data_IF_588075014826
#
_entry.id   IF_588075014826
#
_cell.length_a   1.000
_cell.length_b   1.000
_cell.length_c   1.000
_cell.angle_alpha   90.00
_cell.angle_beta   90.00
_cell.angle_gamma   90.00
#
_symmetry.space_group_name_H-M   'P 1'
#
loop_
_entity.id
_entity.type
_entity.pdbx_description
1 polymer ?
#
# COMPACT_ATOMS: atom_id res chain seq x y z
N UNK A 1 16.30 8.99 -68.48
CA UNK A 1 16.26 10.77 -67.67
C UNK A 1 15.42 9.87 -66.47
N UNK A 2 16.01 9.44 -65.18
CA UNK A 2 14.95 9.04 -64.54
C UNK A 2 14.72 9.55 -63.19
N UNK A 3 16.03 10.92 -63.00
CA UNK A 3 16.66 11.42 -61.75
C UNK A 3 15.08 12.59 -60.86
N UNK A 4 14.12 12.85 -62.06
CA UNK A 4 13.61 14.00 -61.41
C UNK A 4 12.34 12.85 -60.67
N UNK A 5 11.89 11.86 -61.35
CA UNK A 5 10.50 10.88 -60.80
C UNK A 5 11.31 10.12 -59.48
N UNK A 6 12.73 10.28 -59.98
CA UNK A 6 12.83 9.47 -58.41
C UNK A 6 12.57 10.37 -57.02
N UNK A 7 13.53 11.46 -57.46
CA UNK A 7 13.34 12.41 -56.64
C UNK A 7 11.78 12.95 -55.65
N UNK A 8 10.76 12.57 -56.95
CA UNK A 8 9.29 13.19 -56.43
C UNK A 8 9.00 11.89 -55.83
N UNK A 9 9.37 10.15 -55.95
CA UNK A 9 8.86 8.80 -55.67
C UNK A 9 9.79 8.88 -53.77
N UNK A 10 10.81 9.54 -53.77
CA UNK A 10 11.39 9.94 -53.38
C UNK A 10 11.35 10.59 -51.80
N UNK A 11 10.64 11.67 -52.03
CA UNK A 11 9.19 12.90 -51.59
C UNK A 11 8.99 11.88 -50.50
N UNK A 12 7.34 11.69 -51.80
CA UNK A 12 6.32 11.06 -51.70
C UNK A 12 7.00 9.76 -50.45
N UNK A 13 7.87 9.15 -50.42
CA UNK A 13 7.84 8.21 -49.24
C UNK A 13 8.59 8.94 -47.96
N UNK A 14 9.36 9.77 -48.27
CA UNK A 14 9.62 10.43 -47.08
C UNK A 14 8.58 11.19 -46.22
N UNK A 15 7.76 12.07 -46.89
CA UNK A 15 6.15 12.32 -46.48
C UNK A 15 5.60 11.64 -45.63
N UNK A 16 5.21 10.72 -46.49
CA UNK A 16 4.64 8.97 -46.04
C UNK A 16 5.08 8.63 -44.40
N UNK A 17 6.76 7.88 -44.59
CA UNK A 17 7.26 7.84 -43.75
C UNK A 17 7.01 8.79 -42.19
N UNK A 18 6.80 10.24 -42.63
CA UNK A 18 7.36 11.85 -41.39
C UNK A 18 5.69 11.45 -41.20
N UNK A 19 4.92 11.35 -41.64
CA UNK A 19 3.28 11.24 -41.41
C UNK A 19 3.04 9.98 -40.36
N UNK A 20 3.75 8.76 -40.90
CA UNK A 20 3.62 7.73 -39.60
C UNK A 20 4.48 8.13 -38.44
N UNK A 21 5.45 8.34 -38.23
CA UNK A 21 6.26 8.78 -37.39
C UNK A 21 5.33 9.55 -36.72
N UNK A 22 4.95 10.60 -36.77
CA UNK A 22 3.63 11.99 -36.54
C UNK A 22 2.54 11.16 -35.65
N UNK A 23 1.89 10.70 -36.38
CA UNK A 23 1.00 9.97 -36.45
C UNK A 23 1.14 9.11 -34.97
N UNK A 24 1.92 8.49 -34.71
CA UNK A 24 1.67 7.38 -33.71
C UNK A 24 3.03 7.79 -32.61
N UNK A 25 3.69 8.81 -32.98
CA UNK A 25 3.86 10.04 -31.59
C UNK A 25 3.39 10.24 -30.86
N UNK A 26 1.85 11.09 -31.65
CA UNK A 26 1.12 11.82 -31.08
C UNK A 26 -0.10 11.40 -30.70
N UNK A 27 -0.66 10.13 -31.21
CA UNK A 27 -1.88 9.46 -30.81
C UNK A 27 -1.47 8.20 -30.85
N UNK A 28 -2.66 6.76 -29.83
CA UNK A 28 -3.44 8.27 -29.20
C UNK A 28 -2.50 8.36 -28.03
N UNK A 29 -3.22 9.25 -26.92
CA UNK A 29 -2.56 10.16 -26.02
C UNK A 29 -2.77 8.91 -24.74
N UNK A 30 -1.56 8.56 -24.01
CA UNK A 30 -1.73 7.48 -23.45
C UNK A 30 -1.95 7.76 -21.85
N UNK A 31 -3.47 7.62 -21.83
CA UNK A 31 -3.80 7.70 -20.60
C UNK A 31 -3.40 6.60 -19.04
N UNK A 32 -3.01 7.03 -18.11
CA UNK A 32 -2.56 6.07 -16.93
C UNK A 32 -3.82 6.03 -16.10
N UNK A 33 -5.13 6.39 -16.45
CA UNK A 33 -6.34 6.44 -15.56
C UNK A 33 -7.19 6.49 -16.36
N UNK A 34 -8.38 5.84 -16.29
CA UNK A 34 -9.94 6.38 -17.10
C UNK A 34 -10.36 7.42 -16.36
N UNK A 35 -10.48 8.62 -16.84
CA UNK A 35 -10.84 9.88 -16.52
C UNK A 35 -12.59 9.83 -15.28
N UNK A 36 -12.90 8.71 -15.31
CA UNK A 36 -14.00 8.89 -13.96
C UNK A 36 -13.08 7.79 -12.55
N UNK A 37 -12.08 7.45 -12.83
CA UNK A 37 -11.14 6.54 -12.04
C UNK A 37 -10.27 6.77 -11.08
N UNK A 38 -9.88 6.57 -10.27
CA UNK A 38 -9.21 7.28 -8.77
C UNK A 38 -8.24 5.58 -8.46
N UNK A 39 -6.95 5.90 -8.27
CA UNK A 39 -6.06 4.94 -7.49
C UNK A 39 -5.95 5.02 -6.05
N UNK A 40 -6.44 3.85 -5.03
CA UNK A 40 -6.19 3.36 -3.69
C UNK A 40 -5.15 2.64 -3.94
N UNK A 41 -3.55 2.90 -3.36
CA UNK A 41 -2.30 2.64 -3.36
C UNK A 41 -2.05 2.04 -1.48
N UNK A 42 -2.68 0.54 -1.43
CA UNK A 42 -2.40 0.44 -0.46
C UNK A 42 -0.83 -0.24 -0.40
N UNK A 43 0.11 0.16 0.66
CA UNK A 43 1.60 0.05 0.63
C UNK A 43 1.88 0.29 2.28
N UNK A 44 2.44 -0.76 3.08
CA UNK A 44 3.55 -0.85 4.01
C UNK A 44 3.90 -2.20 4.42
N UNK A 45 4.61 -2.07 5.60
CA UNK A 45 5.60 -3.23 6.23
C UNK A 45 5.06 -3.15 7.49
N UNK A 46 4.83 -4.24 7.88
CA UNK A 46 4.60 -4.37 9.68
C UNK A 46 5.02 -5.91 9.93
N UNK A 47 5.75 -6.29 11.41
CA UNK A 47 5.84 -7.15 11.78
C UNK A 47 4.63 -7.34 12.93
N UNK A 48 4.05 -8.34 12.41
CA UNK A 48 3.29 -9.20 13.77
C UNK A 48 3.66 -9.30 14.97
N UNK A 49 2.82 -9.57 16.16
CA UNK A 49 3.14 -9.71 17.29
C UNK A 49 3.54 -11.04 17.22
N UNK A 50 4.69 -11.52 18.53
CA UNK A 50 4.87 -13.26 18.62
C UNK A 50 3.43 -13.68 18.94
N UNK A 51 3.44 -15.21 18.13
CA UNK A 51 1.96 -15.89 17.70
C UNK A 51 2.35 -16.74 19.68
N UNK A 52 3.41 -16.85 20.56
CA UNK A 52 3.63 -17.25 21.84
C UNK A 52 3.72 -16.30 23.12
N UNK A 53 3.22 -16.87 24.38
CA UNK A 53 3.67 -15.88 25.14
C UNK A 53 5.54 -15.84 25.61
N UNK A 54 5.66 -15.06 26.09
CA UNK A 54 7.40 -15.39 26.34
C UNK A 54 7.26 -15.56 28.04
N UNK A 55 8.30 -15.99 27.96
CA UNK A 55 8.04 -17.48 29.37
C UNK A 55 9.53 -16.86 30.34
N UNK A 56 9.57 -16.62 31.52
CA UNK A 56 10.71 -16.82 32.19
C UNK A 56 11.65 -17.57 31.99
N UNK A 57 12.32 -17.66 31.99
CA UNK A 57 13.78 -18.87 32.10
C UNK A 57 14.07 -19.23 33.58
N UNK A 58 13.86 -20.98 33.56
CA UNK A 58 13.83 -21.39 34.98
C UNK A 58 15.47 -21.33 35.85
N UNK A 59 15.67 -21.29 36.80
CA UNK A 59 16.96 -21.07 37.23
C UNK A 59 17.89 -21.74 37.10
N UNK A 60 17.68 -23.15 36.17
CA UNK A 60 18.71 -24.20 36.11
C UNK A 60 18.84 -23.54 34.97
N UNK A 61 18.00 -23.28 33.70
CA UNK A 61 18.48 -22.96 32.43
C UNK A 61 19.36 -21.48 32.63
N UNK A 62 19.43 -20.75 33.36
CA UNK A 62 19.50 -19.39 33.61
C UNK A 62 21.31 -19.48 33.71
N UNK A 63 21.41 -20.91 35.17
CA UNK A 63 22.73 -21.71 35.56
C UNK A 63 23.70 -22.12 33.89
N UNK A 64 23.26 -22.66 33.12
CA UNK A 64 23.71 -22.88 32.16
C UNK A 64 24.11 -21.93 30.97
N UNK A 65 23.61 -20.76 31.71
CA UNK A 65 23.87 -19.39 30.48
C UNK A 65 25.69 -18.88 30.68
N UNK A 66 26.16 -18.40 30.33
CA UNK A 66 27.64 -17.35 30.42
C UNK A 66 27.14 -16.73 31.76
N UNK A 67 28.06 -16.73 32.54
CA UNK A 67 27.65 -15.66 33.48
C UNK A 67 27.71 -14.47 33.58
N UNK A 68 27.97 -13.30 32.36
CA UNK A 68 27.50 -12.59 31.37
C UNK A 68 26.27 -12.51 30.76
N UNK A 69 25.58 -12.89 30.98
CA UNK A 69 23.99 -13.26 30.07
C UNK A 69 22.92 -13.40 31.47
N UNK A 70 23.15 -13.54 32.56
CA UNK A 70 22.62 -14.28 33.75
C UNK A 70 21.87 -13.23 34.05
N UNK A 71 22.30 -11.87 34.11
CA UNK A 71 22.09 -10.57 34.69
C UNK A 71 21.02 -9.81 33.34
N UNK A 72 21.08 -10.57 32.19
CA UNK A 72 20.38 -9.36 31.14
C UNK A 72 18.44 -9.49 31.28
N UNK A 73 18.43 -8.99 30.10
CA UNK A 73 16.97 -8.76 29.39
C UNK A 73 16.59 -10.29 28.78
N UNK A 74 17.60 -11.16 28.64
CA UNK A 74 17.24 -12.13 27.98
C UNK A 74 17.10 -13.35 28.98
N UNK A 75 16.65 -12.89 30.22
CA UNK A 75 15.71 -14.25 31.07
C UNK A 75 14.10 -14.49 30.29
N UNK A 76 13.82 -14.17 29.56
CA UNK A 76 12.40 -14.57 28.85
C UNK A 76 12.87 -15.17 27.51
N UNK A 77 12.76 -16.12 27.07
CA UNK A 77 12.28 -16.89 25.95
C UNK A 77 11.07 -16.46 25.65
N UNK A 78 11.01 -15.54 24.48
CA UNK A 78 9.97 -15.38 23.29
C UNK A 78 10.06 -16.50 22.26
N UNK A 79 9.17 -16.90 21.46
CA UNK A 79 8.91 -17.50 20.44
C UNK A 79 9.18 -16.27 19.11
N UNK A 80 10.53 -17.00 18.29
CA UNK A 80 10.76 -15.80 16.97
C UNK A 80 9.53 -15.74 16.38
N UNK A 81 8.77 -16.64 15.74
CA UNK A 81 7.59 -16.70 14.92
C UNK A 81 6.73 -15.38 15.42
N UNK A 82 6.06 -14.79 14.22
CA UNK A 82 5.72 -13.68 14.11
C UNK A 82 3.65 -13.95 13.53
N UNK A 83 2.91 -13.54 14.04
CA UNK A 83 1.31 -13.64 13.60
C UNK A 83 1.70 -13.20 12.32
N UNK A 84 0.36 -14.11 11.61
CA UNK A 84 0.00 -13.55 10.25
C UNK A 84 -0.88 -12.46 10.12
N UNK A 85 -0.35 -11.57 9.56
CA UNK A 85 -1.35 -10.32 8.94
C UNK A 85 -2.70 -10.30 8.18
N UNK A 86 -3.70 -10.30 8.70
CA UNK A 86 -5.06 -10.03 7.77
C UNK A 86 -5.03 -8.69 8.02
N UNK A 87 -5.52 -8.09 6.35
CA UNK A 87 -6.09 -6.73 6.00
C UNK A 87 -6.82 -6.79 5.35
N UNK A 88 -8.19 -5.90 5.63
CA UNK A 88 -8.77 -5.57 4.96
C UNK A 88 -9.05 -3.95 4.39
N UNK A 89 -9.60 -4.07 3.55
CA UNK A 89 -9.74 -2.61 2.95
C UNK A 89 -11.43 -2.75 2.29
N UNK A 90 -12.48 -1.89 2.95
CA UNK A 90 -13.73 -2.00 2.71
C UNK A 90 -13.97 -0.65 2.43
N UNK A 91 -14.70 0.04 1.33
CA UNK A 91 -15.57 1.16 0.76
C UNK A 91 -16.48 1.14 0.72
N UNK A 92 -17.48 2.14 1.14
CA UNK A 92 -18.72 1.72 1.04
C UNK A 92 -19.65 0.33 1.76
N UNK A 93 -19.23 0.12 2.82
CA UNK A 93 -19.76 -0.92 3.26
C UNK A 93 -19.19 -2.25 2.20
N UNK A 94 -18.38 -2.45 1.40
CA UNK A 94 -18.39 -3.57 0.23
C UNK A 94 -16.77 -3.62 0.64
N UNK A 95 -16.37 -4.62 0.71
CA UNK A 95 -15.28 -5.29 0.75
C UNK A 95 -14.80 -5.20 -0.99
N UNK A 96 -13.39 -4.71 -0.26
CA UNK A 96 -12.18 -4.19 -2.00
C UNK A 96 -11.32 -5.24 -1.72
N UNK A 97 -10.62 -5.52 -0.54
CA UNK A 97 -9.42 -6.40 -0.26
C UNK A 97 -9.75 -6.90 0.82
N UNK A 98 -8.93 -8.07 0.87
CA UNK A 98 -9.19 -9.00 1.85
C UNK A 98 -7.39 -9.85 1.81
N UNK A 99 -6.76 -9.99 2.87
CA UNK A 99 -5.68 -10.34 1.95
C UNK A 99 -4.88 -11.06 3.70
N UNK A 100 -4.44 -12.61 3.41
CA UNK A 100 -3.74 -12.74 4.58
C UNK A 100 -2.08 -12.68 4.68
N UNK A 101 -1.00 -11.78 4.91
CA UNK A 101 -0.02 -12.06 4.82
C UNK A 101 0.81 -12.83 5.64
N UNK A 102 1.80 -13.74 5.42
CA UNK A 102 2.41 -14.16 6.21
C UNK A 102 3.85 -13.68 6.40
N UNK A 103 4.88 -13.65 7.45
CA UNK A 103 5.84 -13.19 7.96
C UNK A 103 6.80 -13.98 6.63
N UNK A 104 7.66 -13.05 6.33
CA UNK A 104 8.80 -13.57 5.41
C UNK A 104 10.06 -14.36 6.25
N UNK A 105 10.97 -14.80 5.71
CA UNK A 105 12.07 -15.53 6.42
C UNK A 105 11.87 -17.00 7.02
N UNK A 106 13.01 -17.74 7.09
CA UNK A 106 13.05 -19.39 7.37
C UNK A 106 12.11 -19.34 8.33
N UNK A 107 12.41 -18.68 9.71
CA UNK A 107 11.64 -18.90 11.04
C UNK A 107 10.16 -18.03 11.02
N UNK A 108 9.46 -17.72 9.78
CA UNK A 108 8.45 -16.50 9.76
C UNK A 108 8.50 -15.31 11.19
N UNK A 109 10.20 -14.62 11.18
CA UNK A 109 10.13 -13.63 12.15
C UNK A 109 10.33 -12.68 11.60
N UNK A 110 10.39 -12.42 10.43
CA UNK A 110 10.48 -11.46 9.69
C UNK A 110 9.15 -10.35 9.38
N UNK A 111 9.32 -9.06 8.88
CA UNK A 111 8.18 -8.25 8.33
C UNK A 111 7.33 -8.75 7.38
N UNK A 112 5.80 -8.42 7.28
CA UNK A 112 4.72 -8.98 5.97
C UNK A 112 4.91 -7.91 5.30
N UNK A 113 4.61 -7.67 4.17
CA UNK A 113 4.89 -7.04 3.41
C UNK A 113 3.69 -7.11 2.40
N UNK A 114 2.88 -5.41 1.85
CA UNK A 114 1.86 -5.92 1.33
C UNK A 114 1.87 -4.18 0.45
N UNK A 115 1.70 -4.69 -1.18
CA UNK A 115 1.45 -3.54 -1.90
C UNK A 115 0.09 -3.81 -3.24
N UNK A 116 -0.70 -3.03 -3.08
CA UNK A 116 -2.11 -3.30 -3.59
C UNK A 116 -2.04 -2.01 -4.52
N UNK A 117 -2.35 -2.06 -5.85
CA UNK A 117 -3.02 -1.08 -6.54
C UNK A 117 -4.86 -0.92 -6.92
N UNK A 118 -5.61 -0.62 -6.10
CA UNK A 118 -7.03 -0.96 -6.29
C UNK A 118 -7.69 0.60 -6.90
N UNK A 119 -8.23 0.26 -8.62
CA UNK A 119 -8.54 0.93 -9.11
C UNK A 119 -10.06 1.24 -8.66
N UNK A 120 -10.63 2.61 -8.37
CA UNK A 120 -12.04 2.81 -8.04
C UNK A 120 -12.47 3.92 -8.91
N UNK A 121 -14.31 3.82 -8.27
CA UNK A 121 -14.94 5.11 -9.28
C UNK A 121 -14.34 6.49 -7.93
N UNK A 122 -14.10 7.72 -8.91
CA UNK A 122 -13.79 8.95 -7.90
C UNK A 122 -14.91 9.80 -7.55
N UNK A 123 -15.14 9.92 -6.58
CA UNK A 123 -16.04 10.59 -5.41
C UNK A 123 -15.90 10.08 -4.40
N UNK A 124 -17.24 11.21 -3.81
CA UNK A 124 -16.29 10.43 -1.68
C UNK A 124 -17.42 9.29 -1.30
N UNK A 125 -16.32 8.89 -0.94
CA UNK A 125 -16.51 7.41 -0.28
C UNK A 125 -16.02 7.16 1.39
N UNK A 126 -16.57 6.34 1.77
CA UNK A 126 -16.22 6.11 2.85
C UNK A 126 -15.51 4.53 3.18
N UNK A 127 -14.34 4.76 3.52
CA UNK A 127 -13.49 4.05 3.62
C UNK A 127 -13.22 3.27 5.19
N UNK A 128 -12.95 2.26 5.46
CA UNK A 128 -12.71 1.15 6.23
C UNK A 128 -11.87 0.44 6.10
N UNK A 129 -10.58 0.68 6.91
CA UNK A 129 -9.14 -0.24 6.95
C UNK A 129 -8.74 -0.76 8.03
N UNK A 130 -8.60 -2.17 8.15
CA UNK A 130 -8.70 -3.11 8.89
C UNK A 130 -7.58 -3.90 9.06
N UNK A 131 -6.76 -3.97 10.52
CA UNK A 131 -5.28 -4.97 10.33
C UNK A 131 -5.48 -5.78 11.53
N UNK A 132 -5.49 -6.97 11.48
CA UNK A 132 -4.95 -7.81 12.30
C UNK A 132 -3.31 -7.95 12.45
N UNK A 133 -2.86 -7.98 13.88
CA UNK A 133 -1.50 -8.36 13.51
C UNK A 133 -1.09 -9.08 14.75
N UNK A 134 -2.13 -9.88 15.28
CA UNK A 134 -1.65 -10.83 16.37
C UNK A 134 -2.49 -12.33 16.32
N UNK A 135 -1.84 -12.93 17.12
CA UNK A 135 -2.45 -14.61 16.65
C UNK A 135 -3.97 -14.42 17.35
N UNK A 136 -4.76 -13.61 17.94
CA UNK A 136 -6.65 -13.61 18.07
C UNK A 136 -6.88 -13.73 16.63
N UNK A 137 -8.43 -13.07 16.43
CA UNK A 137 -8.95 -13.00 15.77
C UNK A 137 -9.93 -11.73 15.25
N UNK A 138 -9.78 -11.26 15.96
CA UNK A 138 -10.13 -9.85 16.50
C UNK A 138 -9.23 -8.55 15.39
N UNK A 139 -9.79 -7.44 14.87
CA UNK A 139 -9.15 -6.69 14.24
C UNK A 139 -8.77 -5.67 15.50
N UNK A 140 -7.19 -5.41 15.55
CA UNK A 140 -6.77 -4.50 16.55
C UNK A 140 -6.68 -3.06 16.17
N UNK A 141 -6.45 -2.73 14.82
CA UNK A 141 -6.53 -1.66 14.14
C UNK A 141 -7.37 -1.68 13.48
N UNK A 142 -8.26 -0.48 13.54
CA UNK A 142 -9.45 -0.51 12.54
C UNK A 142 -9.44 1.36 12.54
N UNK A 143 -9.54 1.75 10.98
CA UNK A 143 -9.79 3.05 10.85
C UNK A 143 -11.02 3.28 10.09
N UNK A 144 -11.84 4.28 9.79
CA UNK A 144 -12.65 4.07 8.84
C UNK A 144 -12.83 5.93 8.49
N UNK A 145 -12.48 6.16 7.42
CA UNK A 145 -12.47 7.44 6.91
C UNK A 145 -13.50 8.14 5.73
N UNK A 146 -14.15 9.10 5.66
CA UNK A 146 -14.76 9.25 4.58
C UNK A 146 -13.89 10.48 3.94
N UNK A 147 -13.71 9.53 2.33
CA UNK A 147 -12.28 10.59 1.58
C UNK A 147 -12.99 11.70 0.27
N UNK A 148 -12.77 12.47 -0.17
CA UNK A 148 -12.92 12.74 -1.69
C UNK A 148 -11.74 12.64 -2.55
N UNK A 149 -12.17 11.07 -3.51
CA UNK A 149 -11.06 10.73 -4.06
C UNK A 149 -11.44 11.39 -5.68
N UNK A 150 -10.61 12.37 -5.97
CA UNK A 150 -10.54 13.09 -7.21
C UNK A 150 -10.48 12.29 -8.69
N UNK A 151 -10.80 12.39 -9.84
CA UNK A 151 -10.51 11.93 -10.84
C UNK A 151 -9.26 12.04 -11.07
N UNK A 152 -8.75 11.05 -11.91
CA UNK A 152 -6.71 10.94 -12.12
C UNK A 152 -5.80 10.59 -10.68
N UNK A 153 -6.52 10.92 -9.77
CA UNK A 153 -5.59 11.41 -8.64
C UNK A 153 -4.75 9.89 -7.81
N UNK A 154 -4.22 9.91 -6.68
CA UNK A 154 -4.15 8.38 -6.07
C UNK A 154 -4.21 8.70 -5.04
N UNK A 155 -4.62 7.67 -4.15
CA UNK A 155 -4.65 8.11 -2.80
C UNK A 155 -3.95 7.19 -1.99
N UNK A 156 -2.85 7.50 -1.30
CA UNK A 156 -2.39 6.14 -0.71
C UNK A 156 -2.55 5.67 0.91
N UNK A 157 -2.59 4.50 1.24
CA UNK A 157 -2.97 3.93 2.75
C UNK A 157 -1.63 3.14 3.23
N UNK A 158 -1.19 3.72 4.02
CA UNK A 158 -0.28 3.49 4.57
C UNK A 158 -0.16 3.16 6.44
N UNK A 159 0.72 2.06 6.94
CA UNK A 159 0.37 1.33 7.88
C UNK A 159 1.40 1.91 8.69
N UNK A 160 1.10 3.03 10.17
CA UNK A 160 2.33 2.80 11.32
C UNK A 160 1.54 2.57 12.50
N UNK A 161 2.10 1.26 13.00
CA UNK A 161 1.41 1.33 14.39
C UNK A 161 1.93 2.63 15.62
N UNK A 162 2.90 2.65 15.89
CA UNK A 162 3.41 3.58 16.67
C UNK A 162 3.13 5.15 16.13
N UNK A 163 2.15 5.16 15.17
CA UNK A 163 1.47 6.69 15.27
C UNK A 163 -0.24 6.16 15.02
N UNK A 164 -0.33 5.20 15.81
CA UNK A 164 -2.16 4.97 16.19
C UNK A 164 -2.91 4.00 14.71
N UNK A 165 -2.15 3.57 13.77
CA UNK A 165 -2.41 2.76 12.85
C UNK A 165 -2.45 3.21 11.10
N UNK A 166 -3.62 3.18 10.43
CA UNK A 166 -3.39 3.79 9.28
C UNK A 166 -3.57 5.31 9.10
N UNK A 167 -3.25 5.28 7.40
CA UNK A 167 -2.43 6.77 7.39
C UNK A 167 -2.79 6.74 6.04
N UNK A 168 -4.21 7.77 5.86
CA UNK A 168 -4.65 7.72 4.67
C UNK A 168 -3.82 9.26 4.09
N UNK A 169 -3.24 9.26 2.80
CA UNK A 169 -2.18 10.47 2.73
C UNK A 169 -3.37 10.82 0.97
N UNK A 170 -2.85 12.00 0.89
CA UNK A 170 -3.32 13.08 -0.66
C UNK A 170 -4.89 12.58 -0.71
N UNK A 171 -5.99 12.61 0.77
CA UNK A 171 -7.28 13.02 0.74
C UNK A 171 -7.78 14.66 0.43
N UNK A 172 -8.00 14.52 -0.36
CA UNK A 172 -8.77 16.20 -0.49
C UNK A 172 -9.91 16.43 0.65
N UNK A 173 -9.60 17.11 1.60
CA UNK A 173 -10.89 17.43 2.55
C UNK A 173 -11.91 18.31 2.15
N UNK A 174 -13.41 17.75 2.22
CA UNK A 174 -14.40 18.90 1.82
C UNK A 174 -14.26 19.87 2.91
N UNK A 175 -13.51 20.59 3.36
CA UNK A 175 -13.77 21.71 4.53
C UNK A 175 -14.79 22.53 3.97
N UNK A 176 -16.05 21.84 4.00
CA UNK A 176 -17.13 23.22 4.40
C UNK A 176 -17.50 23.29 5.52
N UNK A 177 -16.64 23.68 6.42
CA UNK A 177 -16.47 25.03 7.67
C UNK A 177 -15.92 26.34 7.31
N UNK A 178 -16.45 26.90 6.27
CA UNK A 178 -16.36 28.43 6.30
C UNK A 178 -17.88 29.00 7.23
N UNK A 179 -17.79 29.27 8.63
CA UNK A 179 -19.01 30.08 9.34
C UNK A 179 -18.29 30.94 10.40
N UNK A 180 -17.86 32.03 9.75
CA UNK A 180 -18.30 33.04 10.64
C UNK A 180 -17.24 33.58 11.76
N UNK A 181 -16.59 34.83 11.66
CA UNK A 181 -15.97 34.93 13.12
C UNK A 181 -15.16 36.56 12.51
N UNK A 182 -15.87 37.43 11.55
CA UNK A 182 -15.46 38.42 11.61
C UNK A 182 -16.50 39.71 12.70
N UNK A 183 -16.15 39.85 14.00
CA UNK A 183 -16.87 41.25 14.29
C UNK A 183 -15.41 41.28 15.60
#
# INVERSE_FOLDING_TARGET
MAKPLQYIGQGLFYALFMGVIGYFSALPAYTHLPPDETLIKLSFRHAGQPVGECRDRTPEEIAKLPVYQRKGADNKICPRERADLVVELEMDGKQLLHEVLRPTGLAHSSNANIYRRIPVKAGVHTLKASLKDHPGDDFNYVREETVNLAPGRIMVIDFKAATGGFIFRNKNITTNTQSEGNK
#
